data_IF_542631884245
#
_entry.id   IF_542631884245
#
_cell.length_a   1.000
_cell.length_b   1.000
_cell.length_c   1.000
_cell.angle_alpha   90.00
_cell.angle_beta   90.00
_cell.angle_gamma   90.00
#
_symmetry.space_group_name_H-M   'P 1'
#
loop_
_entity.id
_entity.type
_entity.pdbx_description
1 polymer ?
#
# COMPACT_ATOMS: atom_id res chain seq x y z
N UNK A 1 7.24 5.59 -0.41
CA UNK A 1 7.25 4.21 0.24
C UNK A 1 6.87 3.12 -0.76
N UNK A 2 7.97 2.68 -1.27
CA UNK A 2 8.18 1.17 -1.94
C UNK A 2 6.81 0.72 -2.26
N UNK A 3 6.47 0.14 -0.63
CA UNK A 3 5.36 -0.87 -0.29
C UNK A 3 4.05 -0.34 -1.02
N UNK A 4 3.63 0.97 -1.25
CA UNK A 4 2.64 1.42 -2.04
C UNK A 4 2.64 2.17 -3.10
N UNK A 5 3.79 1.71 -4.05
CA UNK A 5 4.02 3.03 -5.07
C UNK A 5 3.38 2.03 -6.45
N UNK A 6 2.72 2.18 -6.88
CA UNK A 6 1.84 1.83 -8.28
C UNK A 6 0.63 0.73 -7.57
N UNK A 7 0.19 1.12 -6.60
CA UNK A 7 -0.96 0.45 -5.77
C UNK A 7 -0.19 -1.37 -5.41
N UNK A 8 1.29 -1.04 -5.55
CA UNK A 8 1.86 -2.17 -4.69
C UNK A 8 1.82 -3.38 -6.13
N UNK A 9 1.48 -2.80 -7.61
CA UNK A 9 1.64 -3.35 -8.84
C UNK A 9 2.84 -2.92 -9.20
N UNK A 10 4.32 -4.02 -8.50
CA UNK A 10 5.42 -3.65 -8.78
C UNK A 10 6.10 -5.28 -8.50
N UNK A 11 7.11 -5.58 -9.39
CA UNK A 11 7.38 -6.93 -9.04
C UNK A 11 8.30 -6.60 -8.20
N UNK A 12 9.22 -5.54 -7.32
CA UNK A 12 9.94 -5.22 -6.51
C UNK A 12 9.30 -4.69 -5.37
N UNK A 13 7.83 -4.71 -5.52
CA UNK A 13 7.09 -4.27 -4.14
C UNK A 13 7.36 -5.03 -2.60
N UNK A 14 7.84 -4.82 -1.86
CA UNK A 14 7.83 -5.46 -0.52
C UNK A 14 6.29 -5.16 -0.08
N UNK A 15 6.00 -7.04 -0.05
CA UNK A 15 4.48 -7.46 0.88
C UNK A 15 4.43 -7.31 2.46
N UNK A 16 5.57 -7.58 2.94
CA UNK A 16 6.00 -8.01 4.00
C UNK A 16 7.45 -7.08 4.83
N UNK A 17 6.93 -6.64 5.83
CA UNK A 17 8.07 -6.18 6.82
C UNK A 17 8.68 -6.91 7.30
N UNK A 18 9.42 -7.17 8.09
CA UNK A 18 9.90 -7.96 9.46
C UNK A 18 10.75 -6.62 10.47
N UNK A 19 9.98 -6.62 11.40
CA UNK A 19 10.65 -5.43 12.38
C UNK A 19 10.87 -6.25 13.57
N UNK A 20 11.77 -5.77 14.31
CA UNK A 20 12.30 -5.93 15.57
C UNK A 20 11.49 -5.81 16.47
N UNK A 21 11.16 -6.82 17.32
CA UNK A 21 10.24 -6.48 18.62
C UNK A 21 10.11 -5.04 19.49
N UNK A 22 11.43 -4.81 20.17
CA UNK A 22 11.71 -3.65 20.86
C UNK A 22 11.48 -2.28 19.94
N UNK A 23 11.41 -1.85 18.56
CA UNK A 23 10.78 -0.93 18.06
C UNK A 23 9.68 -1.31 17.37
N UNK A 24 8.29 -2.40 17.64
CA UNK A 24 7.60 -2.34 16.48
C UNK A 24 6.49 -1.35 16.84
N UNK A 25 6.37 -0.86 17.82
CA UNK A 25 5.16 0.22 17.87
C UNK A 25 5.93 1.29 17.46
N UNK A 26 7.01 2.04 17.79
CA UNK A 26 7.31 3.28 17.39
C UNK A 26 7.15 3.19 16.22
N UNK A 27 7.73 2.04 15.33
CA UNK A 27 8.01 1.89 13.94
C UNK A 27 6.82 2.55 12.79
N UNK A 28 5.84 1.67 13.70
CA UNK A 28 4.31 1.10 13.34
C UNK A 28 3.48 2.33 13.14
N UNK A 29 3.93 3.47 14.28
CA UNK A 29 3.28 4.93 14.17
C UNK A 29 3.76 5.49 13.03
N UNK A 30 4.71 6.07 13.02
CA UNK A 30 5.71 6.62 11.90
C UNK A 30 5.49 5.66 10.61
N UNK A 31 4.65 4.44 10.46
CA UNK A 31 4.15 3.96 9.04
C UNK A 31 2.62 4.70 8.92
N UNK A 32 1.74 4.67 10.15
CA UNK A 32 1.03 4.75 9.93
C UNK A 32 0.05 6.08 9.42
N UNK A 33 1.58 7.60 10.21
CA UNK A 33 1.28 8.51 9.93
C UNK A 33 1.57 8.92 8.38
N UNK A 34 2.58 7.69 7.36
CA UNK A 34 3.04 8.04 6.10
C UNK A 34 2.20 7.15 5.37
N UNK A 35 1.03 6.40 5.78
CA UNK A 35 0.45 5.94 4.99
C UNK A 35 -0.77 6.38 5.21
N UNK A 36 -1.39 7.10 6.33
CA UNK A 36 -2.81 8.06 6.10
C UNK A 36 -2.35 8.91 5.09
N UNK A 37 -1.46 9.77 4.40
CA UNK A 37 -1.14 10.55 3.57
C UNK A 37 -1.17 10.67 2.35
N UNK A 38 -1.12 8.92 1.84
CA UNK A 38 -1.59 8.82 0.62
C UNK A 38 -2.55 9.34 -0.27
N UNK A 39 -2.48 10.00 -1.05
CA UNK A 39 -3.59 10.70 -1.85
C UNK A 39 -3.94 9.47 -3.05
N UNK A 40 -5.16 8.65 -2.79
CA UNK A 40 -5.46 8.39 -3.43
C UNK A 40 -6.92 8.88 -4.98
N UNK A 41 -6.91 8.96 -5.99
CA UNK A 41 -7.57 9.38 -6.91
C UNK A 41 -7.72 9.20 -8.55
N UNK A 42 -7.99 9.95 -9.87
CA UNK A 42 -7.43 10.30 -10.42
C UNK A 42 -6.10 10.62 -11.22
N UNK A 43 -5.28 9.49 -11.77
CA UNK A 43 -4.31 9.52 -12.07
C UNK A 43 -3.33 10.36 -13.08
N UNK A 44 -4.42 11.34 -13.58
CA UNK A 44 -4.38 12.78 -14.40
C UNK A 44 -3.92 13.89 -13.41
N UNK A 45 -4.75 13.74 -11.51
CA UNK A 45 -4.43 14.99 -11.41
C UNK A 45 -2.99 14.91 -10.48
N UNK A 46 -2.29 15.74 -10.30
CA UNK A 46 -0.69 15.77 -10.24
C UNK A 46 -0.64 15.53 -8.79
N UNK A 47 -1.44 15.88 -7.66
CA UNK A 47 -1.93 16.01 -6.51
C UNK A 47 -1.83 14.42 -6.42
N UNK A 48 -2.46 13.33 -6.96
CA UNK A 48 -2.75 11.71 -6.49
C UNK A 48 -0.95 11.02 -6.41
N UNK A 49 -1.14 10.18 -5.90
CA UNK A 49 -0.07 9.77 -5.23
C UNK A 49 -0.31 8.22 -5.93
N UNK A 50 -1.38 7.79 -5.99
CA UNK A 50 -1.90 6.27 -6.05
C UNK A 50 -3.16 6.05 -7.24
N UNK A 51 -3.51 5.94 -7.90
CA UNK A 51 -4.58 5.85 -8.99
C UNK A 51 -5.34 4.39 -8.79
N UNK A 52 -5.63 4.02 -9.87
CA UNK A 52 -6.40 2.33 -9.69
C UNK A 52 -5.69 1.37 -9.84
N UNK A 53 -6.25 -0.07 -9.27
CA UNK A 53 -5.84 -1.12 -9.99
C UNK A 53 -5.99 -1.37 -11.37
N UNK A 54 -5.46 -2.00 -12.25
CA UNK A 54 -4.89 -1.88 -13.62
C UNK A 54 -5.97 -2.87 -13.98
N UNK A 55 -6.89 -3.80 -13.14
CA UNK A 55 -8.29 -4.61 -13.83
C UNK A 55 -9.14 -4.98 -12.61
N UNK A 56 -10.69 -4.44 -12.91
CA UNK A 56 -11.52 -5.61 -11.94
C UNK A 56 -11.01 -6.73 -11.26
N UNK A 57 -10.23 -7.63 -11.97
CA UNK A 57 -9.89 -9.19 -11.76
C UNK A 57 -8.76 -8.72 -10.64
N UNK A 58 -7.97 -8.09 -10.78
CA UNK A 58 -6.66 -8.01 -10.10
C UNK A 58 -7.81 -7.27 -8.65
N UNK A 59 -8.79 -6.14 -8.51
CA UNK A 59 -9.11 -5.41 -7.68
C UNK A 59 -9.83 -6.99 -6.67
N UNK A 60 -10.64 -7.44 -7.58
CA UNK A 60 -11.48 -8.68 -7.02
C UNK A 60 -10.31 -9.87 -6.16
N UNK A 61 -9.34 -10.00 -6.86
CA UNK A 61 -8.35 -11.06 -6.67
C UNK A 61 -7.28 -10.34 -5.23
N UNK A 62 -7.33 -9.17 -5.32
CA UNK A 62 -6.90 -8.47 -3.94
C UNK A 62 -7.75 -8.31 -2.87
N UNK A 63 -8.91 -8.36 -3.06
CA UNK A 63 -10.27 -8.24 -1.89
C UNK A 63 -10.33 -9.97 -1.31
N UNK A 64 -10.35 -10.40 -2.06
CA UNK A 64 -10.15 -11.78 -1.80
C UNK A 64 -9.01 -12.16 -0.68
N UNK A 65 -7.88 -11.93 -0.86
CA UNK A 65 -6.60 -11.97 -0.09
C UNK A 65 -7.25 -11.45 1.48
N UNK A 66 -7.82 -10.02 1.41
CA UNK A 66 -8.19 -9.15 3.08
C UNK A 66 -9.22 -9.84 3.64
N UNK A 67 -10.08 -11.27 3.12
CA UNK A 67 -10.65 -12.21 4.02
C UNK A 67 -10.25 -13.43 4.28
N UNK A 68 -9.39 -13.67 3.64
CA UNK A 68 -7.88 -14.88 4.41
C UNK A 68 -7.36 -14.35 5.71
N UNK A 69 -6.78 -13.13 6.07
CA UNK A 69 -6.57 -12.70 6.34
C UNK A 69 -6.56 -11.84 7.52
#
# INVERSE_FOLDING_TARGET
VLAFFNQGEVCTCPSRALVQESIYDEFMKVVMNKVLQIKRGDPLDTDTMVGAQASEQQFDKILSYLEIA
#
